data_IF_193414089577
#
_entry.id   IF_193414089577
#
_cell.length_a   1.000
_cell.length_b   1.000
_cell.length_c   1.000
_cell.angle_alpha   90.00
_cell.angle_beta   90.00
_cell.angle_gamma   90.00
#
_symmetry.space_group_name_H-M   'P 1'
#
loop_
_entity.id
_entity.type
_entity.pdbx_description
1 polymer ?
#
# COMPACT_ATOMS: atom_id res chain seq x y z
N UNK A 1 -23.75 32.86 6.79
CA UNK A 1 -22.21 32.74 6.12
C UNK A 1 -22.28 31.76 5.39
N UNK A 2 -21.26 32.15 3.96
CA UNK A 2 -21.44 31.36 2.80
C UNK A 2 -20.21 29.61 3.24
N UNK A 3 -20.64 28.84 2.92
CA UNK A 3 -19.86 27.66 2.35
C UNK A 3 -18.38 28.61 2.29
N UNK A 4 -17.27 27.91 3.02
CA UNK A 4 -15.74 28.45 3.16
C UNK A 4 -15.31 29.51 4.19
N UNK A 5 -16.67 30.51 4.76
CA UNK A 5 -16.00 31.18 5.62
C UNK A 5 -15.91 30.70 6.78
N UNK A 6 -16.16 29.26 7.13
CA UNK A 6 -16.67 28.96 9.02
C UNK A 6 -15.20 27.49 8.66
N UNK A 7 -14.51 27.37 9.69
CA UNK A 7 -13.76 26.52 9.36
C UNK A 7 -14.14 25.81 11.33
N UNK A 8 -14.58 24.93 11.52
CA UNK A 8 -14.31 23.82 12.83
C UNK A 8 -12.99 23.30 13.08
N UNK A 9 -12.40 23.51 14.36
CA UNK A 9 -11.49 22.77 14.67
C UNK A 9 -12.05 22.12 15.96
N UNK A 10 -11.26 20.78 15.88
CA UNK A 10 -11.63 19.78 16.57
C UNK A 10 -10.04 18.73 17.34
N UNK A 11 -9.73 17.52 18.51
CA UNK A 11 -8.55 17.66 18.71
C UNK A 11 -8.44 16.52 18.72
N UNK A 12 -9.30 15.51 18.11
CA UNK A 12 -9.30 13.98 17.30
C UNK A 12 -9.75 13.96 15.65
N UNK A 13 -8.93 13.29 15.00
CA UNK A 13 -9.82 13.01 13.70
C UNK A 13 -11.11 12.59 13.73
N UNK A 14 -10.97 11.31 14.64
CA UNK A 14 -12.33 10.93 15.32
C UNK A 14 -13.78 11.82 15.19
N UNK A 15 -12.84 12.71 15.82
CA UNK A 15 -14.87 13.66 15.87
C UNK A 15 -15.29 14.20 14.88
N UNK A 16 -14.84 14.31 13.79
CA UNK A 16 -15.06 14.76 12.32
C UNK A 16 -16.40 14.21 12.51
N UNK A 17 -16.33 13.01 11.82
CA UNK A 17 -17.69 12.26 11.66
C UNK A 17 -18.82 12.48 12.02
N UNK A 18 -18.68 12.87 13.36
CA UNK A 18 -19.97 13.04 13.64
C UNK A 18 -20.61 14.76 13.06
N UNK A 19 -19.56 15.60 12.91
CA UNK A 19 -20.03 16.57 12.11
C UNK A 19 -20.74 16.28 11.00
N UNK A 20 -19.35 15.46 9.80
CA UNK A 20 -19.94 15.03 8.70
C UNK A 20 -20.99 14.82 8.77
N UNK A 21 -21.78 13.78 9.35
CA UNK A 21 -23.01 13.23 9.49
C UNK A 21 -24.31 14.16 9.51
N UNK A 22 -23.81 14.97 10.00
CA UNK A 22 -24.74 16.12 10.17
C UNK A 22 -25.08 16.71 8.78
N UNK A 23 -23.69 17.38 8.14
CA UNK A 23 -23.15 17.94 6.69
C UNK A 23 -24.05 17.47 5.73
N UNK A 24 -23.79 15.90 6.22
CA UNK A 24 -24.18 15.19 5.20
C UNK A 24 -26.06 15.20 5.20
N UNK A 25 -26.84 15.07 6.31
CA UNK A 25 -27.94 15.05 6.36
C UNK A 25 -28.76 16.46 5.81
N UNK A 26 -28.01 17.43 6.36
CA UNK A 26 -28.91 18.80 6.31
C UNK A 26 -28.14 19.47 4.41
N UNK A 27 -27.70 18.20 3.66
CA UNK A 27 -27.00 19.00 2.08
C UNK A 27 -25.94 20.18 2.40
N UNK A 28 -24.96 20.25 3.30
CA UNK A 28 -24.16 21.04 3.80
C UNK A 28 -22.85 20.92 2.56
N UNK A 29 -22.64 21.81 2.02
CA UNK A 29 -21.53 21.04 1.71
C UNK A 29 -20.02 21.16 2.58
N UNK A 30 -19.10 20.34 2.78
CA UNK A 30 -18.10 20.52 3.84
C UNK A 30 -17.06 20.05 3.08
N UNK A 31 -15.80 20.42 3.72
CA UNK A 31 -14.31 19.78 3.26
C UNK A 31 -13.60 19.38 4.68
N UNK A 32 -13.27 17.40 4.52
CA UNK A 32 -11.98 17.16 5.58
C UNK A 32 -10.98 17.90 5.42
N UNK A 33 -10.23 18.14 6.23
CA UNK A 33 -8.71 18.74 6.31
C UNK A 33 -8.21 17.42 7.33
N UNK A 34 -7.12 16.53 6.57
CA UNK A 34 -6.06 15.88 7.99
C UNK A 34 -6.79 15.02 8.07
N UNK A 35 -7.91 14.21 7.26
CA UNK A 35 -8.32 13.11 7.24
C UNK A 35 -7.51 11.79 6.61
N UNK A 36 -7.85 10.63 6.36
CA UNK A 36 -7.03 9.45 5.17
C UNK A 36 -6.12 10.50 4.56
N UNK A 37 -5.10 10.19 4.16
CA UNK A 37 -4.03 11.17 3.28
C UNK A 37 -4.63 10.36 1.75
N UNK A 38 -4.95 11.05 0.99
CA UNK A 38 -4.60 10.23 -0.64
C UNK A 38 -4.20 9.29 -0.83
N UNK A 39 -2.64 9.61 -0.47
CA UNK A 39 -1.41 8.88 -0.95
C UNK A 39 -1.41 7.59 0.64
N UNK A 40 -2.16 7.35 1.37
CA UNK A 40 -2.21 6.45 1.98
C UNK A 40 -3.23 5.28 1.88
N UNK A 41 -4.28 5.79 1.17
CA UNK A 41 -5.14 4.73 0.87
C UNK A 41 -4.29 3.54 0.06
N UNK A 42 -5.04 2.59 0.09
CA UNK A 42 -4.36 1.06 -0.03
C UNK A 42 -4.31 1.04 -1.18
N UNK A 43 -5.66 0.92 -2.33
CA UNK A 43 -5.36 1.00 -3.61
C UNK A 43 -4.20 1.99 -4.29
N UNK A 44 -4.26 3.49 -3.80
CA UNK A 44 -3.05 4.78 -4.18
C UNK A 44 -1.77 4.08 -3.45
N UNK A 45 -1.32 3.47 -2.56
CA UNK A 45 -0.04 2.79 -2.41
C UNK A 45 0.40 1.83 -3.11
N UNK A 46 -0.80 1.02 -3.70
CA UNK A 46 -0.29 -0.30 -4.37
C UNK A 46 -0.05 0.21 -5.98
N UNK A 47 -0.81 1.16 -6.41
CA UNK A 47 -0.29 1.50 -7.68
C UNK A 47 0.99 2.20 -8.00
N UNK A 48 1.14 3.21 -7.11
CA UNK A 48 2.31 3.71 -6.63
C UNK A 48 3.11 2.75 -6.42
N UNK A 49 3.17 1.77 -5.67
CA UNK A 49 4.65 0.58 -5.68
C UNK A 49 5.02 0.23 -7.42
N UNK A 50 3.64 -0.63 -7.48
CA UNK A 50 3.94 -0.96 -9.59
C UNK A 50 4.65 0.17 -10.25
N UNK A 51 4.43 1.34 -9.94
CA UNK A 51 4.73 2.57 -11.00
C UNK A 51 6.67 3.07 -9.84
N UNK A 52 6.61 2.48 -8.99
CA UNK A 52 8.00 2.73 -8.43
C UNK A 52 9.07 1.40 -8.77
N UNK A 53 8.25 -0.03 -9.00
CA UNK A 53 8.83 -1.05 -9.60
C UNK A 53 9.30 -1.24 -10.77
N UNK A 54 8.72 -0.27 -11.78
CA UNK A 54 8.99 -0.08 -13.34
C UNK A 54 10.21 0.78 -13.16
N UNK A 55 9.83 1.67 -12.16
CA UNK A 55 11.25 2.95 -12.39
C UNK A 55 12.31 2.76 -11.89
N UNK A 56 12.22 1.79 -10.69
CA UNK A 56 13.21 0.61 -10.25
C UNK A 56 12.91 -0.38 -9.92
N UNK A 57 13.54 -1.67 -10.71
CA UNK A 57 13.19 -2.70 -10.24
C UNK A 57 13.96 -3.11 -8.96
N UNK A 58 14.97 -2.79 -9.03
CA UNK A 58 15.96 -3.17 -8.03
C UNK A 58 15.45 -2.42 -6.26
N UNK A 59 14.33 -1.92 -6.35
CA UNK A 59 13.66 -1.82 -4.85
C UNK A 59 12.95 -2.80 -4.49
N UNK A 60 13.07 -3.38 -3.33
CA UNK A 60 12.59 -4.41 -2.54
C UNK A 60 11.30 -3.85 -1.76
N UNK A 61 11.35 -3.04 -1.20
CA UNK A 61 10.00 -2.51 -0.08
C UNK A 61 8.79 -2.35 -1.19
N UNK A 62 9.26 -1.58 -2.23
CA UNK A 62 7.42 -1.59 -3.13
C UNK A 62 7.27 -2.90 -3.68
N UNK A 63 8.40 -3.88 -4.51
CA UNK A 63 8.32 -5.18 -4.59
C UNK A 63 7.38 -6.17 -3.89
N UNK A 64 7.54 -6.34 -2.67
CA UNK A 64 7.35 -7.43 -1.41
C UNK A 64 6.19 -6.83 -1.21
N UNK A 65 5.96 -5.53 -1.16
CA UNK A 65 4.15 -5.34 -0.93
C UNK A 65 3.31 -5.66 -2.31
N UNK A 66 3.92 -4.94 -2.96
CA UNK A 66 2.97 -5.37 -4.56
C UNK A 66 2.97 -7.18 -5.28
N UNK A 67 4.00 -7.88 -4.37
CA UNK A 67 4.41 -9.08 -5.09
C UNK A 67 3.03 -10.10 -4.83
N UNK A 68 2.06 -10.02 -4.05
CA UNK A 68 1.10 -10.84 -3.90
C UNK A 68 -0.73 -10.12 -4.13
N UNK A 69 -0.09 -9.31 -4.61
CA UNK A 69 -1.29 -7.80 -4.80
C UNK A 69 -1.68 -7.12 -6.71
N UNK A 70 -2.74 -7.93 -7.64
CA UNK A 70 -3.45 -8.59 -7.53
C UNK A 70 -3.20 -9.74 -6.25
N UNK A 71 -3.47 -10.97 -5.84
CA UNK A 71 -3.90 -12.84 -5.49
C UNK A 71 -2.97 -13.16 -6.83
N UNK A 72 -1.76 -14.02 -6.46
CA UNK A 72 -1.28 -14.82 -7.56
C UNK A 72 -1.21 -15.63 -6.76
N UNK A 73 -1.12 -16.47 -5.65
CA UNK A 73 -1.38 -17.50 -5.10
C UNK A 73 0.45 -17.56 -4.24
N UNK A 74 1.15 -16.50 -4.37
CA UNK A 74 2.48 -16.51 -3.56
C UNK A 74 1.88 -16.30 -1.92
N UNK A 75 2.26 -17.47 -1.20
CA UNK A 75 2.36 -17.22 0.11
C UNK A 75 3.78 -16.66 0.79
N UNK A 76 3.64 -16.25 2.11
CA UNK A 76 4.56 -16.48 2.96
C UNK A 76 5.99 -17.17 2.96
N UNK A 77 5.60 -18.75 2.74
CA UNK A 77 6.28 -19.84 2.28
C UNK A 77 7.17 -19.62 1.30
N UNK A 78 6.81 -19.04 0.27
CA UNK A 78 6.99 -18.74 -0.80
C UNK A 78 8.04 -17.57 -1.36
N UNK A 79 7.54 -16.37 -0.39
CA UNK A 79 8.47 -15.52 -0.58
C UNK A 79 9.70 -15.67 0.33
N UNK A 80 9.37 -16.36 1.66
CA UNK A 80 10.42 -17.00 2.36
C UNK A 80 11.44 -17.39 2.12
N UNK A 81 11.33 -18.47 0.93
CA UNK A 81 11.91 -18.88 0.08
C UNK A 81 13.38 -18.31 -0.95
N UNK A 82 12.23 -17.06 -1.54
CA UNK A 82 13.27 -16.48 -2.44
C UNK A 82 14.33 -15.44 -1.51
N UNK A 83 13.64 -14.92 -0.31
CA UNK A 83 14.66 -14.63 0.75
C UNK A 83 16.02 -15.11 0.87
N UNK A 84 15.82 -16.70 1.06
CA UNK A 84 16.60 -17.40 1.84
C UNK A 84 18.05 -17.86 0.65
N UNK A 85 17.15 -17.70 -0.66
CA UNK A 85 17.83 -17.78 -1.88
C UNK A 85 18.53 -16.17 -1.93
N UNK A 86 18.15 -15.25 -2.05
CA UNK A 86 18.98 -14.13 -1.48
C UNK A 86 19.95 -13.90 -0.42
N UNK A 87 19.76 -14.07 0.30
CA UNK A 87 20.80 -14.39 1.51
C UNK A 87 21.95 -15.39 1.22
N UNK A 88 21.55 -16.69 0.14
CA UNK A 88 22.53 -17.76 -0.29
C UNK A 88 23.49 -17.36 -0.56
N UNK A 89 22.90 -16.36 -2.01
CA UNK A 89 23.73 -16.33 -3.08
C UNK A 89 24.40 -14.72 -2.46
N UNK A 90 23.93 -14.02 -2.06
CA UNK A 90 23.99 -12.24 -1.87
C UNK A 90 23.88 -11.73 -2.80
N UNK A 91 23.01 -12.08 -3.52
CA UNK A 91 22.13 -11.60 -4.39
C UNK A 91 20.91 -10.43 -3.95
N UNK A 92 20.40 -9.31 -4.53
CA UNK A 92 19.13 -8.63 -4.32
C UNK A 92 17.93 -9.54 -4.52
N UNK A 93 17.01 -8.87 -3.19
CA UNK A 93 15.89 -9.84 -3.72
C UNK A 93 14.57 -9.86 -5.17
N UNK A 94 14.76 -9.04 -6.34
CA UNK A 94 14.37 -9.14 -7.12
C UNK A 94 15.24 -9.91 -8.51
N UNK A 95 16.53 -9.89 -8.36
CA UNK A 95 17.49 -11.12 -8.82
C UNK A 95 17.18 -12.73 -8.48
N UNK A 96 16.95 -12.86 -7.20
CA UNK A 96 16.34 -14.18 -6.53
C UNK A 96 14.91 -14.44 -6.82
N UNK A 97 14.42 -13.87 -7.46
CA UNK A 97 13.29 -13.23 -7.57
C UNK A 97 13.24 -14.11 -9.37
N UNK A 98 13.88 -13.66 -9.98
CA UNK A 98 14.77 -13.60 -11.50
C UNK A 98 15.19 -15.53 -11.69
N UNK A 99 16.06 -16.29 -10.44
CA UNK A 99 16.25 -17.16 -9.96
C UNK A 99 15.22 -18.21 -9.16
N UNK A 100 14.12 -18.33 -9.63
CA UNK A 100 13.10 -18.71 -8.36
C UNK A 100 13.44 -20.13 -8.86
N UNK A 101 13.60 -20.66 -9.57
CA UNK A 101 13.83 -22.65 -10.23
C UNK A 101 15.20 -22.58 -8.86
N UNK A 102 16.09 -22.20 -8.28
CA UNK A 102 16.96 -22.62 -8.09
C UNK A 102 16.77 -22.21 -6.50
N UNK A 103 15.48 -21.57 -6.22
CA UNK A 103 14.83 -21.68 -4.64
C UNK A 103 14.51 -23.10 -4.38
N UNK A 104 15.02 -23.52 -3.06
CA UNK A 104 15.13 -25.18 -2.40
C UNK A 104 13.78 -25.41 -1.94
N UNK A 105 12.84 -25.86 -2.14
CA UNK A 105 11.86 -26.40 -1.80
C UNK A 105 10.11 -25.48 -2.32
N UNK A 106 10.73 -24.92 -3.15
CA UNK A 106 9.53 -24.24 -3.87
C UNK A 106 8.40 -25.62 -4.90
N UNK A 107 7.57 -25.84 -4.47
CA UNK A 107 6.21 -26.38 -4.78
C UNK A 107 6.24 -25.97 -6.06
N UNK A 108 6.78 -26.78 -7.18
CA UNK A 108 6.22 -26.47 -8.37
C UNK A 108 4.80 -26.99 -8.61
N UNK A 109 4.41 -25.94 -9.14
CA UNK A 109 3.15 -26.00 -9.34
C UNK A 109 2.70 -25.89 -10.92
#
# INVERSE_FOLDING_TARGET
AKAGDVAVFYRTNAQSRVFEEIFIRVGLPYKVVGGVRFYERKEVRDVLAYLRVLANPEDTVPLRRILNVPKRGIGDRAEAMIDALSMREKISFPQALRRVDEAYGMAAR
#
